data_IF_929148567526
#
_entry.id   IF_929148567526
#
_cell.length_a   1.000
_cell.length_b   1.000
_cell.length_c   1.000
_cell.angle_alpha   90.00
_cell.angle_beta   90.00
_cell.angle_gamma   90.00
#
_symmetry.space_group_name_H-M   'P 1'
#
loop_
_entity.id
_entity.type
_entity.pdbx_description
1 polymer ?
#
# COMPACT_ATOMS: atom_id res chain seq x y z
N UNK A 1 -22.48 7.49 4.94
CA UNK A 1 -23.46 8.08 3.94
C UNK A 1 -22.63 9.48 3.68
N UNK A 2 -22.88 9.33 2.10
CA UNK A 2 -23.01 10.55 1.71
C UNK A 2 -23.79 11.76 1.63
N UNK A 3 -22.65 13.00 1.73
CA UNK A 3 -23.43 14.43 2.09
C UNK A 3 -23.30 15.43 1.00
N UNK A 4 -22.75 14.91 0.13
CA UNK A 4 -22.71 15.47 -1.41
C UNK A 4 -24.19 15.25 -2.05
N UNK A 5 -25.11 16.30 -2.34
CA UNK A 5 -26.52 16.38 -3.18
C UNK A 5 -26.18 15.41 -4.75
N UNK A 6 -25.25 15.75 -5.37
CA UNK A 6 -25.00 15.39 -6.63
C UNK A 6 -25.14 13.38 -6.60
N UNK A 7 -23.80 13.35 -5.66
CA UNK A 7 -23.69 12.01 -5.09
C UNK A 7 -24.81 11.27 -4.64
N UNK A 8 -25.66 12.34 -4.07
CA UNK A 8 -26.61 11.41 -3.37
C UNK A 8 -28.03 10.96 -4.43
N UNK A 9 -28.13 12.22 -5.49
CA UNK A 9 -29.06 11.83 -6.51
C UNK A 9 -28.74 10.13 -7.82
N UNK A 10 -27.33 10.36 -7.68
CA UNK A 10 -26.84 9.49 -8.83
C UNK A 10 -27.04 8.30 -8.27
N UNK A 11 -26.70 7.50 -6.63
CA UNK A 11 -27.09 6.94 -6.44
C UNK A 11 -28.47 6.09 -6.47
N UNK A 12 -29.60 7.39 -6.00
CA UNK A 12 -30.97 6.99 -6.17
C UNK A 12 -31.42 6.86 -7.31
N UNK A 13 -31.19 7.58 -8.35
CA UNK A 13 -31.91 6.97 -10.07
C UNK A 13 -30.71 6.81 -10.95
N UNK A 14 -29.76 6.47 -10.68
CA UNK A 14 -28.72 5.59 -11.67
C UNK A 14 -28.02 4.74 -11.35
N UNK A 15 -27.87 4.38 -10.22
CA UNK A 15 -27.21 2.98 -9.47
C UNK A 15 -27.72 2.92 -8.17
N UNK A 16 -27.77 1.46 -7.76
CA UNK A 16 -27.90 0.89 -6.47
C UNK A 16 -26.49 0.99 -5.71
N UNK A 17 -26.57 1.66 -4.48
CA UNK A 17 -25.16 1.29 -3.42
C UNK A 17 -25.61 0.65 -2.58
N UNK A 18 -24.41 -0.21 -2.00
CA UNK A 18 -24.68 -1.01 -0.96
C UNK A 18 -23.03 -1.11 -0.24
N UNK A 19 -23.58 -0.31 1.04
CA UNK A 19 -22.39 -0.28 1.69
C UNK A 19 -22.07 -1.23 2.66
N UNK A 20 -20.67 -1.70 2.29
CA UNK A 20 -20.50 -3.05 3.18
C UNK A 20 -19.12 -2.70 4.35
N UNK A 21 -19.07 -3.24 5.49
CA UNK A 21 -18.06 -2.67 7.00
C UNK A 21 -17.09 -4.35 5.93
N UNK A 22 -16.22 -3.83 5.69
CA UNK A 22 -15.30 -5.36 5.03
C UNK A 22 -14.78 -5.82 6.65
N UNK A 23 -14.08 -5.21 7.48
CA UNK A 23 -13.89 -5.88 9.11
C UNK A 23 -14.89 -6.97 9.38
N UNK A 24 -16.84 -6.45 9.00
CA UNK A 24 -17.14 -7.56 9.44
C UNK A 24 -17.70 -8.68 8.48
N UNK A 25 -17.61 -8.51 7.34
CA UNK A 25 -18.35 -9.39 5.97
C UNK A 25 -16.63 -9.82 5.67
N UNK A 26 -16.29 -10.85 5.74
CA UNK A 26 -15.17 -11.19 4.81
C UNK A 26 -15.51 -12.11 3.82
N UNK A 27 -16.60 -12.66 3.65
CA UNK A 27 -16.92 -13.04 2.60
C UNK A 27 -17.25 -12.30 1.37
N UNK A 28 -17.21 -11.17 1.68
CA UNK A 28 -17.59 -10.68 0.25
C UNK A 28 -16.38 -9.74 -0.01
N UNK A 29 -15.47 -9.50 1.03
CA UNK A 29 -14.27 -9.24 0.78
C UNK A 29 -13.37 -9.99 -0.06
N UNK A 30 -13.15 -10.94 0.91
CA UNK A 30 -12.73 -12.02 0.46
C UNK A 30 -12.94 -12.10 -1.45
N UNK A 31 -14.40 -12.87 -1.75
CA UNK A 31 -14.80 -12.78 -2.59
C UNK A 31 -14.43 -11.63 -3.61
N UNK A 32 -14.62 -10.69 -3.67
CA UNK A 32 -13.85 -9.34 -4.71
C UNK A 32 -12.52 -8.78 -4.42
N UNK A 33 -11.46 -10.13 -3.43
CA UNK A 33 -10.23 -9.42 -3.21
C UNK A 33 -9.70 -8.38 -2.90
N UNK A 34 -10.33 -7.33 -1.69
CA UNK A 34 -10.39 -6.57 -1.47
C UNK A 34 -9.36 -5.98 -0.54
N UNK A 35 -7.95 -5.45 -0.37
CA UNK A 35 -6.86 -5.18 -0.32
C UNK A 35 -7.06 -3.91 0.30
N UNK A 36 -7.58 -2.89 0.12
CA UNK A 36 -7.56 -1.67 0.09
C UNK A 36 -8.96 -1.13 0.76
N UNK A 37 -9.12 0.03 1.77
CA UNK A 37 -9.95 0.69 2.10
C UNK A 37 -9.55 2.18 1.86
N UNK A 38 -10.88 3.37 1.57
CA UNK A 38 -12.29 2.19 0.42
C UNK A 38 -11.60 1.90 -0.48
N UNK A 39 -13.24 0.73 -0.89
CA UNK A 39 -12.32 0.81 -2.34
C UNK A 39 -14.55 -0.26 -2.76
N UNK A 40 -14.34 1.00 -3.71
CA UNK A 40 -15.98 0.90 -4.74
C UNK A 40 -15.92 -0.33 -5.55
N UNK A 41 -16.62 -1.59 -5.39
CA UNK A 41 -16.21 -2.31 -6.71
C UNK A 41 -17.65 -2.01 -7.81
N UNK A 42 -17.82 -2.23 -8.58
CA UNK A 42 -18.67 -2.13 -9.99
C UNK A 42 -19.44 -3.47 -9.99
N UNK A 43 -20.08 -3.99 -10.03
CA UNK A 43 -20.50 -5.14 -10.17
C UNK A 43 -22.09 -5.15 -11.12
N UNK A 44 -22.17 -5.95 -12.00
CA UNK A 44 -23.19 -6.89 -13.02
C UNK A 44 -24.08 -7.35 -11.83
N UNK A 45 -25.43 -7.43 -12.45
CA UNK A 45 -26.51 -8.39 -11.67
C UNK A 45 -26.51 -9.79 -11.44
N UNK A 46 -25.50 -10.36 -12.64
CA UNK A 46 -24.68 -11.73 -12.14
C UNK A 46 -23.86 -11.66 -11.19
N UNK A 47 -23.14 -10.64 -10.31
CA UNK A 47 -22.32 -10.28 -9.54
C UNK A 47 -20.65 -10.36 -9.77
N UNK A 48 -20.56 -10.40 -11.55
CA UNK A 48 -19.09 -9.87 -12.09
C UNK A 48 -18.81 -8.74 -11.48
N UNK A 49 -17.93 -8.38 -11.83
CA UNK A 49 -17.00 -7.34 -11.23
C UNK A 49 -17.04 -6.46 -13.16
N UNK A 50 -17.23 -5.48 -13.08
CA UNK A 50 -16.82 -4.44 -13.69
C UNK A 50 -15.49 -3.77 -14.15
N UNK A 51 -15.29 -2.88 -12.59
CA UNK A 51 -14.46 -2.43 -12.56
C UNK A 51 -14.29 -1.61 -11.25
N UNK A 52 -13.33 -1.18 -10.30
CA UNK A 52 -13.47 -0.60 -9.09
C UNK A 52 -12.73 0.82 -8.78
N UNK A 53 -13.31 1.39 -7.99
CA UNK A 53 -12.54 2.33 -7.49
C UNK A 53 -11.76 2.57 -6.05
N UNK A 54 -10.34 2.61 -6.24
CA UNK A 54 -9.92 2.33 -4.61
C UNK A 54 -9.10 3.89 -4.50
N UNK A 55 -9.07 4.23 -3.12
CA UNK A 55 -8.85 5.27 -2.27
C UNK A 55 -10.04 6.37 -2.33
N UNK A 56 -10.02 7.55 -2.42
CA UNK A 56 -10.67 8.56 -2.20
C UNK A 56 -10.61 9.45 -3.24
N UNK A 57 -11.52 10.25 -3.89
CA UNK A 57 -11.51 11.35 -5.12
C UNK A 57 -12.49 12.40 -4.58
N UNK A 58 -12.63 13.26 -5.67
CA UNK A 58 -13.46 14.22 -5.88
C UNK A 58 -15.23 13.77 -5.77
N UNK A 59 -15.96 14.49 -5.79
CA UNK A 59 -17.46 13.81 -6.45
C UNK A 59 -17.68 13.60 -7.76
N UNK A 60 -17.22 14.29 -8.59
CA UNK A 60 -17.31 14.91 -9.54
C UNK A 60 -16.47 13.44 -10.68
N UNK A 61 -15.51 13.47 -9.70
CA UNK A 61 -14.34 12.58 -10.54
C UNK A 61 -14.97 11.29 -10.16
N UNK A 62 -15.66 11.41 -9.11
CA UNK A 62 -15.90 9.70 -8.81
C UNK A 62 -17.18 9.03 -9.50
N UNK A 63 -18.57 10.20 -9.49
CA UNK A 63 -19.37 9.61 -10.47
C UNK A 63 -19.22 9.53 -11.76
N UNK A 64 -18.32 10.70 -12.17
CA UNK A 64 -17.40 10.62 -13.60
C UNK A 64 -17.02 9.03 -14.46
N UNK A 65 -15.70 8.83 -13.25
CA UNK A 65 -15.46 7.92 -13.15
C UNK A 65 -16.63 6.05 -13.47
N UNK A 66 -17.24 6.43 -12.49
CA UNK A 66 -18.56 5.54 -12.32
C UNK A 66 -19.37 5.20 -13.84
N UNK A 67 -19.92 6.20 -14.73
CA UNK A 67 -20.23 6.57 -15.69
C UNK A 67 -19.31 6.02 -17.11
N UNK A 68 -18.08 6.52 -16.75
CA UNK A 68 -17.34 5.85 -18.03
C UNK A 68 -16.90 3.94 -18.41
N UNK A 69 -16.76 3.50 -16.22
CA UNK A 69 -17.05 2.31 -16.19
C UNK A 69 -18.42 1.58 -16.49
N UNK A 70 -19.55 2.18 -16.44
CA UNK A 70 -20.95 1.96 -17.13
C UNK A 70 -21.18 1.75 -18.28
N UNK A 71 -19.68 2.35 -19.27
CA UNK A 71 -19.57 2.86 -20.70
C UNK A 71 -18.71 1.83 -21.31
N UNK A 72 -18.30 1.10 -20.38
CA UNK A 72 -16.45 0.07 -20.59
C UNK A 72 -15.23 1.34 -20.80
N UNK A 73 -15.27 2.63 -20.52
CA UNK A 73 -14.51 3.26 -20.52
C UNK A 73 -13.16 3.11 -19.60
N UNK A 74 -12.29 2.88 -19.56
CA UNK A 74 -11.15 2.88 -18.43
C UNK A 74 -11.71 1.16 -17.90
N UNK A 75 -11.86 0.58 -18.39
CA UNK A 75 -12.04 -0.88 -17.51
C UNK A 75 -10.97 -1.34 -18.03
N UNK A 76 -10.72 -2.46 -17.30
CA UNK A 76 -9.75 -3.43 -17.72
C UNK A 76 -9.69 -4.01 -18.89
N UNK A 77 -10.69 -4.16 -19.37
CA UNK A 77 -11.11 -4.77 -20.74
C UNK A 77 -10.96 -3.72 -22.23
N UNK A 78 -10.92 -2.72 -22.06
CA UNK A 78 -10.80 -1.79 -22.59
C UNK A 78 -9.37 -0.91 -22.60
N UNK A 79 -8.35 -1.05 -21.49
CA UNK A 79 -7.44 -1.08 -21.09
C UNK A 79 -6.64 -2.06 -22.18
N UNK A 80 -6.66 -3.62 -21.86
CA UNK A 80 -6.13 -4.54 -22.35
C UNK A 80 -6.75 -4.00 -24.21
N UNK A 81 -7.66 -4.03 -24.65
CA UNK A 81 -7.73 -3.91 -26.19
C UNK A 81 -7.06 -2.34 -26.44
N UNK A 82 -6.61 -1.56 -26.22
CA UNK A 82 -6.13 -0.33 -26.41
C UNK A 82 -5.09 -0.71 -26.49
N UNK A 83 -4.50 -1.58 -24.77
CA UNK A 83 -2.62 -1.98 -25.51
C UNK A 83 -2.47 -2.72 -26.24
N UNK A 84 -3.49 -3.88 -27.01
CA UNK A 84 -3.26 -4.64 -27.87
C UNK A 84 -3.36 -3.69 -29.34
N UNK A 85 -3.85 -2.55 -29.62
CA UNK A 85 -4.16 -2.07 -30.84
C UNK A 85 -2.38 -0.82 -30.53
N UNK A 86 -2.45 -0.34 -29.53
CA UNK A 86 -1.35 0.44 -29.43
C UNK A 86 -1.24 0.73 -27.72
N UNK A 87 0.35 -0.15 -27.71
CA UNK A 87 0.93 -0.07 -26.41
C UNK A 87 1.29 1.49 -25.94
N UNK A 88 1.25 1.75 -25.00
CA UNK A 88 1.89 2.92 -24.22
C UNK A 88 2.20 2.65 -22.72
N UNK A 89 3.34 3.00 -22.21
CA UNK A 89 3.67 2.58 -20.48
C UNK A 89 2.90 3.06 -19.63
N UNK A 90 2.03 4.10 -19.78
CA UNK A 90 0.55 4.72 -19.10
C UNK A 90 -0.78 3.59 -19.26
N UNK A 91 -0.86 3.08 -20.19
CA UNK A 91 -2.03 1.93 -20.30
C UNK A 91 -1.30 0.50 -19.34
N UNK A 92 -0.11 -0.02 -19.92
CA UNK A 92 0.33 -0.70 -19.20
C UNK A 92 0.55 -1.11 -17.35
N UNK A 93 0.86 0.54 -16.91
CA UNK A 93 0.88 0.83 -15.38
C UNK A 93 -0.23 0.95 -15.19
N UNK A 94 -1.48 1.42 -15.67
CA UNK A 94 -2.61 1.18 -15.79
C UNK A 94 -3.47 -0.43 -15.57
N UNK A 95 -3.11 -0.70 -16.71
CA UNK A 95 -3.70 -2.30 -16.14
C UNK A 95 -2.84 -3.42 -14.89
N UNK A 96 -1.45 -2.81 -14.88
CA UNK A 96 -0.64 -3.23 -13.59
C UNK A 96 -2.00 -2.95 -12.54
N UNK A 97 -1.96 -1.70 -12.03
CA UNK A 97 -2.91 -1.57 -11.18
C UNK A 97 -4.22 -1.98 -10.62
N UNK A 98 -5.37 -2.12 -12.20
CA UNK A 98 -6.02 -2.98 -12.29
C UNK A 98 -6.27 -4.71 -11.41
N UNK A 99 -5.02 -5.22 -12.32
CA UNK A 99 -4.50 -6.28 -11.64
C UNK A 99 -4.20 -6.53 -9.69
N UNK A 100 -3.46 -6.05 -9.73
CA UNK A 100 -3.04 -5.54 -8.30
C UNK A 100 -4.03 -5.26 -7.25
N UNK A 101 -5.07 -5.04 -7.46
CA UNK A 101 -6.19 -4.83 -6.88
C UNK A 101 -7.37 -5.65 -6.83
N UNK A 102 -7.53 -6.57 -7.89
CA UNK A 102 -8.39 -8.04 -7.86
C UNK A 102 -7.66 -8.78 -7.50
N UNK A 103 -6.18 -8.76 -6.72
CA UNK A 103 -5.91 -10.26 -6.66
C UNK A 103 -5.01 -10.73 -7.47
N UNK A 104 -5.08 -10.32 -8.85
CA UNK A 104 -3.73 -10.91 -9.84
C UNK A 104 -2.67 -10.33 -10.09
N UNK A 105 -1.90 -11.04 -8.93
CA UNK A 105 -0.36 -10.34 -8.71
C UNK A 105 0.49 -10.60 -9.81
N UNK A 106 0.21 -11.94 -10.25
CA UNK A 106 1.24 -12.31 -11.28
C UNK A 106 1.07 -11.38 -12.42
N UNK A 107 0.17 -11.27 -12.68
CA UNK A 107 -0.61 -10.19 -14.15
C UNK A 107 0.04 -8.85 -13.96
N UNK A 108 -0.19 -8.31 -12.59
CA UNK A 108 0.24 -7.37 -12.12
C UNK A 108 1.46 -6.79 -12.26
N UNK A 109 2.27 -7.84 -11.77
CA UNK A 109 3.78 -7.65 -11.41
C UNK A 109 4.23 -8.07 -13.52
N UNK A 110 3.96 -8.88 -14.14
CA UNK A 110 4.21 -8.71 -15.47
C UNK A 110 4.05 -7.33 -16.41
N UNK A 111 2.51 -6.42 -15.71
CA UNK A 111 2.10 -5.58 -16.32
C UNK A 111 3.38 -4.15 -16.17
N UNK A 112 4.12 -3.99 -14.63
CA UNK A 112 4.91 -3.12 -13.81
C UNK A 112 6.28 -3.32 -14.63
N UNK A 113 6.71 -4.98 -14.61
CA UNK A 113 7.84 -4.97 -15.37
C UNK A 113 7.97 -4.49 -16.74
N UNK A 114 6.86 -4.72 -17.43
CA UNK A 114 6.84 -4.19 -18.90
C UNK A 114 7.11 -2.88 -19.07
N UNK A 115 6.48 -2.24 -18.08
CA UNK A 115 6.65 -0.34 -18.19
C UNK A 115 8.12 -0.27 -17.40
N UNK A 116 8.49 -1.40 -16.59
CA UNK A 116 10.05 -0.29 -16.49
C UNK A 116 10.95 -1.56 -17.55
N UNK A 117 10.83 -2.21 -17.83
CA UNK A 117 11.74 -2.76 -19.26
C UNK A 117 11.70 -1.97 -20.62
N UNK A 118 10.60 -0.92 -20.78
CA UNK A 118 10.10 -0.05 -22.02
C UNK A 118 10.55 0.95 -21.81
N UNK A 119 11.22 1.59 -20.74
CA UNK A 119 11.40 2.64 -20.09
C UNK A 119 12.65 3.18 -19.17
N UNK A 120 12.62 4.45 -19.28
CA UNK A 120 14.08 4.92 -18.19
C UNK A 120 13.83 4.25 -17.20
N UNK A 121 14.78 3.37 -16.45
CA UNK A 121 14.53 2.44 -15.11
C UNK A 121 14.32 3.21 -13.61
N UNK A 122 14.63 4.72 -14.23
CA UNK A 122 14.85 5.31 -12.94
C UNK A 122 13.85 6.54 -13.11
N UNK A 123 12.52 6.76 -13.85
CA UNK A 123 11.53 7.71 -14.14
C UNK A 123 10.51 7.47 -13.18
N UNK A 124 9.78 8.38 -12.76
CA UNK A 124 8.35 8.44 -12.25
C UNK A 124 7.59 7.37 -12.38
N UNK A 125 7.44 7.06 -13.63
CA UNK A 125 6.90 5.35 -13.81
C UNK A 125 7.24 4.60 -13.78
N UNK A 126 8.70 4.28 -13.95
CA UNK A 126 9.57 3.28 -13.65
C UNK A 126 9.74 3.23 -11.91
N UNK A 127 9.41 4.48 -11.04
CA UNK A 127 9.74 3.84 -9.64
C UNK A 127 8.23 3.55 -9.48
N UNK A 128 7.16 4.00 -9.82
CA UNK A 128 5.61 3.51 -8.61
C UNK A 128 5.72 2.16 -9.73
N UNK A 129 6.36 1.67 -10.58
CA UNK A 129 6.15 0.02 -11.12
C UNK A 129 7.09 -0.62 -9.80
N UNK A 130 8.07 0.58 -10.22
CA UNK A 130 9.28 -0.48 -9.08
C UNK A 130 8.55 -0.84 -7.11
N UNK A 131 7.60 0.54 -7.26
CA UNK A 131 7.12 0.35 -5.80
C UNK A 131 5.87 -0.47 -5.53
N UNK A 132 5.03 -0.95 -6.72
CA UNK A 132 4.49 -1.82 -6.46
C UNK A 132 5.06 -3.20 -6.66
N UNK A 133 6.38 -3.71 -7.20
CA UNK A 133 6.68 -4.78 -7.35
C UNK A 133 7.50 -5.40 -5.88
N UNK A 134 7.98 -4.49 -5.38
CA UNK A 134 8.60 -3.99 -4.22
C UNK A 134 7.21 -4.50 -3.24
N UNK A 135 6.34 -4.54 -2.93
CA UNK A 135 5.20 -4.88 -2.56
C UNK A 135 4.62 -6.05 -2.56
N UNK A 136 4.75 -6.81 -4.07
CA UNK A 136 4.64 -8.05 -3.69
C UNK A 136 5.31 -9.29 -2.97
N UNK A 137 6.33 -9.30 -2.60
CA UNK A 137 7.45 -10.50 -1.55
C UNK A 137 6.85 -10.03 -0.36
N UNK A 138 6.07 -8.51 0.39
CA UNK A 138 5.33 -8.28 1.24
C UNK A 138 4.52 -8.86 1.66
N UNK A 139 3.46 -9.22 0.65
CA UNK A 139 2.61 -9.50 0.75
C UNK A 139 2.45 -11.17 0.87
N UNK A 140 3.24 -11.59 0.39
CA UNK A 140 4.17 -12.91 0.23
C UNK A 140 4.49 -13.53 1.45
N UNK A 141 4.81 -12.54 2.30
CA UNK A 141 5.79 -12.63 3.60
C UNK A 141 7.12 -13.19 3.19
N UNK A 142 7.70 -12.43 2.18
CA UNK A 142 9.06 -13.12 1.94
C UNK A 142 9.48 -11.34 2.12
N UNK A 143 9.75 -11.10 3.64
CA UNK A 143 10.38 -10.10 3.95
C UNK A 143 11.82 -9.58 3.69
N UNK A 144 12.39 -10.47 3.37
CA UNK A 144 13.59 -10.41 3.07
C UNK A 144 13.92 -9.69 1.24
N UNK A 145 13.18 -10.67 0.39
CA UNK A 145 13.11 -10.28 -0.58
C UNK A 145 12.58 -8.84 -1.12
N UNK A 146 11.24 -8.19 0.25
CA UNK A 146 11.17 -6.69 -0.06
C UNK A 146 11.80 -6.09 0.49
N UNK A 147 12.64 -6.44 1.17
CA UNK A 147 13.63 -5.56 1.92
C UNK A 147 15.20 -5.30 0.70
N UNK A 148 15.40 -5.97 0.38
CA UNK A 148 16.10 -6.35 -1.02
C UNK A 148 15.96 -4.88 -1.87
N UNK A 149 14.45 -4.96 -2.59
CA UNK A 149 13.74 -4.34 -3.53
C UNK A 149 13.39 -3.13 -3.05
N UNK A 150 13.31 -2.73 -2.07
CA UNK A 150 12.97 -1.18 -1.15
C UNK A 150 14.65 -0.68 -0.94
N UNK A 151 15.57 -1.35 -0.79
CA UNK A 151 16.65 -0.88 -0.97
C UNK A 151 17.63 -1.09 -2.33
N UNK A 152 17.12 -1.45 -2.92
CA UNK A 152 17.51 -0.81 -4.55
C UNK A 152 16.49 0.06 -5.30
N UNK A 153 15.53 0.48 -4.80
CA UNK A 153 14.63 1.79 -5.23
C UNK A 153 15.56 2.76 -4.13
N UNK A 154 15.63 2.91 -2.56
CA UNK A 154 16.59 3.92 -2.30
C UNK A 154 17.76 4.34 -2.81
N UNK A 155 18.46 3.52 -3.52
CA UNK A 155 19.61 3.54 -4.64
C UNK A 155 19.51 4.24 -5.20
N UNK A 156 18.56 3.69 -6.41
CA UNK A 156 18.50 4.28 -7.46
C UNK A 156 18.31 5.55 -7.80
N UNK A 157 16.88 5.67 -7.09
CA UNK A 157 16.08 6.73 -6.58
C UNK A 157 16.55 7.98 -5.60
N UNK A 158 17.37 8.08 -5.14
CA UNK A 158 17.86 8.83 -4.03
C UNK A 158 18.00 10.37 -4.37
N UNK A 159 17.35 10.85 -3.13
CA UNK A 159 16.50 12.23 -3.35
C UNK A 159 15.21 12.83 -4.17
N UNK A 160 14.21 11.62 -4.19
CA UNK A 160 13.32 11.76 -4.56
C UNK A 160 12.04 10.99 -3.66
N UNK A 161 10.89 11.44 -3.69
CA UNK A 161 9.97 10.39 -2.42
C UNK A 161 9.93 9.24 -2.41
N UNK A 162 10.42 8.65 -3.77
CA UNK A 162 10.59 6.82 -3.56
C UNK A 162 11.57 6.59 -2.93
N UNK A 163 12.66 7.04 -2.91
CA UNK A 163 13.38 6.69 -1.93
C UNK A 163 13.87 6.92 -0.34
N UNK A 164 12.66 7.99 0.05
CA UNK A 164 11.78 8.39 1.01
C UNK A 164 11.28 7.24 1.66
N UNK A 165 9.94 6.88 0.60
CA UNK A 165 8.95 5.86 0.84
C UNK A 165 9.20 4.54 1.51
N UNK A 166 10.47 4.26 0.53
CA UNK A 166 11.29 3.01 0.17
C UNK A 166 12.29 2.96 1.92
N UNK A 167 12.57 3.76 2.32
CA UNK A 167 13.44 3.82 3.92
C UNK A 167 12.14 3.76 4.62
N UNK A 168 10.31 4.10 5.17
CA UNK A 168 9.85 3.37 5.01
C UNK A 168 9.16 2.64 5.29
N UNK A 169 9.09 1.40 4.08
CA UNK A 169 8.36 0.37 4.13
C UNK A 169 9.70 -0.63 4.39
N UNK A 170 11.00 -0.35 4.30
CA UNK A 170 12.05 -0.96 4.92
C UNK A 170 11.52 -1.05 5.97
N UNK A 171 11.99 -0.19 7.12
CA UNK A 171 11.67 -0.41 8.73
C UNK A 171 10.35 -1.34 8.72
N UNK A 172 8.91 -0.47 8.11
CA UNK A 172 7.75 -1.28 8.82
C UNK A 172 8.11 -2.89 8.09
N UNK A 173 8.97 -3.36 7.66
CA UNK A 173 9.19 -4.48 7.03
C UNK A 173 9.63 -5.28 8.23
N UNK A 174 11.42 -4.49 8.52
CA UNK A 174 11.58 -5.29 9.92
C UNK A 174 10.85 -5.52 10.83
N UNK A 175 9.86 -4.24 11.83
CA UNK A 175 8.86 -4.79 12.67
C UNK A 175 7.78 -5.93 12.32
N UNK A 176 7.38 -5.57 10.94
CA UNK A 176 6.72 -7.00 10.63
C UNK A 176 7.47 -8.23 10.38
N UNK A 177 8.75 -8.10 10.50
CA UNK A 177 9.46 -9.78 10.21
C UNK A 177 9.90 -9.82 12.19
N UNK A 178 9.30 -8.82 13.00
CA UNK A 178 9.46 -8.85 14.63
C UNK A 178 11.05 -8.71 14.96
N UNK A 179 11.86 -7.59 13.69
CA UNK A 179 13.38 -7.54 14.45
C UNK A 179 12.65 -6.06 14.73
N UNK A 180 12.09 -5.57 16.12
CA UNK A 180 11.75 -4.45 16.87
C UNK A 180 13.07 -3.50 16.58
N UNK A 181 14.25 -3.94 16.93
CA UNK A 181 15.69 -3.25 17.28
C UNK A 181 15.66 -2.73 15.99
N UNK A 182 16.41 -3.48 14.83
CA UNK A 182 16.28 -2.52 13.46
C UNK A 182 14.99 -1.85 12.94
N UNK A 183 13.91 -2.10 12.95
CA UNK A 183 13.08 -1.13 13.16
C UNK A 183 12.83 -0.09 13.12
N UNK A 184 13.55 0.17 14.74
CA UNK A 184 13.60 1.54 15.69
C UNK A 184 14.60 2.17 14.72
N UNK A 185 16.00 1.48 14.47
CA UNK A 185 17.23 2.47 14.29
C UNK A 185 16.92 2.68 12.74
N UNK A 186 16.06 1.65 12.12
CA UNK A 186 15.72 2.59 10.57
C UNK A 186 14.97 3.46 10.52
N UNK A 187 13.82 3.57 11.47
CA UNK A 187 12.91 4.71 11.38
C UNK A 187 13.61 6.14 12.01
N UNK A 188 14.64 5.77 13.21
CA UNK A 188 15.43 6.79 13.34
C UNK A 188 16.50 6.99 12.23
N UNK A 189 16.79 6.55 11.59
CA UNK A 189 17.64 7.04 10.56
C UNK A 189 16.92 7.87 9.16
N UNK A 190 15.49 7.90 8.96
CA UNK A 190 14.31 8.26 8.26
C UNK A 190 14.39 9.52 8.68
N UNK A 191 14.18 10.01 10.20
CA UNK A 191 13.58 10.90 10.65
C UNK A 191 15.17 11.59 10.54
N UNK A 192 16.47 11.25 10.71
CA UNK A 192 17.58 12.43 10.62
C UNK A 192 18.01 12.31 9.21
N UNK A 193 17.63 11.49 8.36
CA UNK A 193 17.90 11.96 6.39
C UNK A 193 16.62 12.72 6.18
N UNK A 194 15.26 12.92 6.42
CA UNK A 194 14.08 13.63 6.16
C UNK A 194 13.88 14.22 7.22
N UNK A 195 14.20 15.20 7.72
CA UNK A 195 13.51 15.39 9.18
C UNK A 195 12.13 17.20 8.57
N UNK A 196 11.97 17.45 7.16
CA UNK A 196 11.34 18.20 7.02
C UNK A 196 9.94 17.10 6.18
N UNK A 197 10.03 15.96 6.52
CA UNK A 197 8.93 14.83 5.34
C UNK A 197 7.91 15.36 6.09
N UNK A 198 6.96 14.96 5.71
CA UNK A 198 4.88 15.19 6.10
C UNK A 198 5.06 13.37 7.08
N UNK A 199 5.67 12.61 6.91
CA UNK A 199 5.95 11.49 7.52
C UNK A 199 6.53 11.42 8.86
N UNK A 200 7.45 12.43 9.05
CA UNK A 200 8.22 12.26 10.57
C UNK A 200 7.55 12.57 11.48
N UNK A 201 6.35 13.08 11.97
CA UNK A 201 5.50 12.88 13.23
C UNK A 201 4.79 11.12 12.77
N UNK A 202 4.15 10.68 11.55
CA UNK A 202 3.94 9.20 11.39
C UNK A 202 5.30 8.52 12.13
N UNK A 203 6.51 8.58 11.67
CA UNK A 203 7.23 7.56 11.87
C UNK A 203 7.81 7.84 13.41
N UNK A 204 8.08 8.87 13.73
CA UNK A 204 8.19 8.79 15.43
C UNK A 204 7.36 8.51 16.26
N UNK A 205 5.86 8.90 15.74
CA UNK A 205 4.83 7.83 16.98
C UNK A 205 5.23 6.39 16.71
N UNK A 206 5.55 6.04 15.32
CA UNK A 206 5.93 4.47 15.18
C UNK A 206 7.19 4.07 16.33
N UNK A 207 8.16 4.88 16.21
CA UNK A 207 9.28 4.79 17.51
C UNK A 207 8.32 4.67 18.55
N UNK A 208 7.82 5.31 19.13
CA UNK A 208 7.45 5.49 20.69
C UNK A 208 6.98 4.38 20.84
N UNK A 209 5.92 3.88 19.78
CA UNK A 209 5.04 2.69 20.04
C UNK A 209 6.22 1.52 20.24
N UNK A 210 6.99 1.25 18.91
CA UNK A 210 8.30 -0.04 19.57
C UNK A 210 9.02 0.18 20.83
N UNK A 211 9.58 1.13 21.03
CA UNK A 211 10.36 1.63 22.37
C UNK A 211 9.17 1.24 23.78
N UNK A 212 8.06 1.33 23.34
CA UNK A 212 7.21 1.00 24.31
C UNK A 212 6.77 -0.54 24.78
N UNK A 213 6.69 -1.15 23.36
CA UNK A 213 6.77 -2.30 23.00
C UNK A 213 7.79 -3.38 23.20
N UNK A 214 9.15 -3.05 23.55
CA UNK A 214 10.00 -3.75 23.62
C UNK A 214 10.16 -3.33 24.79
N UNK A 215 10.10 -2.19 26.16
CA UNK A 215 10.28 -2.00 26.88
C UNK A 215 9.25 -3.28 27.98
N UNK A 216 8.22 -3.69 27.69
CA UNK A 216 7.83 -4.46 27.98
C UNK A 216 7.98 -5.93 28.04
N UNK A 217 8.89 -5.89 26.58
CA UNK A 217 9.22 -7.85 26.81
C UNK A 217 10.76 -7.92 27.34
N UNK A 218 11.21 -7.04 27.85
CA UNK A 218 12.41 -7.06 29.14
C UNK A 218 11.65 -7.12 30.36
N UNK A 219 12.58 -8.93 30.81
CA UNK A 219 12.14 -8.76 32.47
C UNK A 219 12.43 -7.81 32.81
N UNK A 220 12.10 -7.45 34.22
CA UNK A 220 12.88 -6.55 35.03
C UNK A 220 14.00 -7.27 35.45
N UNK A 221 14.95 -7.53 35.44
CA UNK A 221 16.33 -7.50 35.93
C UNK A 221 16.03 -7.28 37.71
N UNK A 222 15.78 -7.71 38.38
CA UNK A 222 16.01 -7.56 40.11
C UNK A 222 17.03 -7.09 40.29
N UNK A 223 17.51 -6.25 40.66
CA UNK A 223 18.70 -5.93 40.98
C UNK A 223 19.11 -6.36 42.40
N UNK A 224 19.45 -7.58 42.67
CA UNK A 224 20.05 -8.20 43.79
C UNK A 224 21.36 -7.68 44.00
N UNK A 225 21.28 -6.42 44.48
CA UNK A 225 22.46 -5.57 44.92
C UNK A 225 22.27 -6.50 46.96
N UNK A 226 22.77 -7.55 47.12
CA UNK A 226 23.10 -8.17 48.36
C UNK A 226 23.81 -7.18 48.97
N UNK A 227 23.29 -6.42 50.35
CA UNK A 227 23.75 -6.17 51.69
C UNK A 227 25.37 -6.42 51.61
N UNK A 228 26.34 -5.40 51.74
CA UNK A 228 27.47 -6.13 52.18
C UNK A 228 27.60 -5.47 53.58
N UNK A 229 27.51 -6.35 54.35
CA UNK A 229 28.60 -6.22 55.53
C UNK A 229 28.45 -5.61 56.67
N UNK A 230 27.23 -5.96 57.49
CA UNK A 230 27.59 -5.56 58.82
C UNK A 230 27.29 -6.87 59.77
N UNK A 231 28.55 -7.91 60.49
CA UNK A 231 28.49 -7.29 61.84
C UNK A 231 29.59 -8.37 62.78
N UNK A 232 30.32 -7.63 63.65
CA UNK A 232 31.07 -7.85 64.92
C UNK A 232 30.62 -8.70 65.74
N UNK A 233 31.41 -9.58 66.05
CA UNK A 233 31.15 -11.01 67.19
C UNK A 233 32.21 -11.49 66.81
#
# INVERSE_FOLDING_TARGET
>A
MFVDSMVIDFFTNEMALVKINGKADSITTEKYHISAYPTSVMIRKNGEEIDRVVGYMKPEAFLQKLRDYSNGIGTLDDLLAKNADNFTREIAFEIGEKYKYRGGQEEASSWFQKVIDTGDPIDSLSGESRMALASVPYRNKDYDGAIKDYEAIMKDFKGTPFAEESEIWRAYIFKRKGDTATAITAFEAFVEHYPESEDVEWVEKQISNLKGEENKEKPKEESKEGSKGEKEG
#
